data_IF_243690837834
#
_entry.id   IF_243690837834
#
_cell.length_a   1.000
_cell.length_b   1.000
_cell.length_c   1.000
_cell.angle_alpha   90.00
_cell.angle_beta   90.00
_cell.angle_gamma   90.00
#
_symmetry.space_group_name_H-M   'P 1'
#
loop_
_entity.id
_entity.type
_entity.pdbx_description
1 polymer ?
#
# COMPACT_ATOMS: atom_id res chain seq x y z
N UNK A 1 -38.61 -45.29 -21.25
CA UNK A 1 -38.79 -44.11 -19.99
C UNK A 1 -37.55 -43.34 -19.43
N UNK A 2 -36.69 -43.14 -20.30
CA UNK A 2 -35.33 -42.35 -19.82
C UNK A 2 -34.50 -41.87 -20.12
N UNK A 3 -35.29 -41.18 -21.45
CA UNK A 3 -33.81 -40.12 -22.31
C UNK A 3 -34.38 -38.13 -21.62
N UNK A 4 -35.45 -38.80 -21.26
CA UNK A 4 -36.45 -36.97 -20.64
C UNK A 4 -35.73 -36.97 -19.39
N UNK A 5 -35.54 -37.82 -18.51
CA UNK A 5 -35.08 -37.75 -17.15
C UNK A 5 -32.96 -37.01 -17.38
N UNK A 6 -32.67 -37.74 -18.13
CA UNK A 6 -31.38 -37.39 -18.17
C UNK A 6 -31.26 -35.90 -18.63
N UNK A 7 -31.92 -36.11 -19.87
CA UNK A 7 -31.82 -34.08 -20.59
C UNK A 7 -32.43 -33.46 -19.30
N UNK A 8 -33.43 -33.38 -18.53
CA UNK A 8 -33.78 -32.73 -17.04
C UNK A 8 -32.39 -32.61 -16.04
N UNK A 9 -31.89 -33.74 -15.84
CA UNK A 9 -31.27 -33.41 -14.87
C UNK A 9 -29.78 -32.60 -15.60
N UNK A 10 -29.07 -32.39 -16.75
CA UNK A 10 -28.04 -32.06 -17.47
C UNK A 10 -28.79 -30.22 -17.68
N UNK A 11 -29.72 -30.17 -17.72
CA UNK A 11 -30.51 -28.87 -17.66
C UNK A 11 -30.20 -27.84 -16.17
N UNK A 12 -30.55 -28.99 -15.14
CA UNK A 12 -30.83 -28.87 -14.12
C UNK A 12 -29.42 -28.55 -13.29
N UNK A 13 -28.45 -28.88 -13.98
CA UNK A 13 -27.24 -29.05 -13.46
C UNK A 13 -26.12 -27.83 -13.94
N UNK A 14 -26.55 -27.42 -15.09
CA UNK A 14 -26.28 -26.30 -15.75
C UNK A 14 -26.99 -25.19 -15.24
N UNK A 15 -28.11 -25.03 -14.71
CA UNK A 15 -28.79 -24.13 -14.24
C UNK A 15 -28.31 -23.73 -12.33
N UNK A 16 -27.76 -24.89 -11.95
CA UNK A 16 -26.85 -24.95 -11.05
C UNK A 16 -25.47 -24.02 -10.79
N UNK A 17 -24.80 -24.67 -12.31
CA UNK A 17 -23.70 -23.89 -12.26
C UNK A 17 -23.81 -22.37 -12.81
N UNK A 18 -25.00 -21.90 -13.58
CA UNK A 18 -24.66 -20.49 -14.05
C UNK A 18 -25.75 -19.51 -12.89
N UNK A 19 -25.98 -20.06 -11.80
CA UNK A 19 -26.39 -19.49 -10.31
C UNK A 19 -25.17 -19.49 -9.75
N UNK A 20 -24.29 -19.49 -9.68
CA UNK A 20 -22.80 -18.62 -9.09
C UNK A 20 -23.51 -17.64 -7.95
N UNK A 21 -23.32 -17.79 -6.47
CA UNK A 21 -24.05 -16.96 -5.88
C UNK A 21 -23.76 -15.43 -5.72
N UNK A 22 -24.62 -14.85 -6.44
CA UNK A 22 -24.52 -13.50 -6.42
C UNK A 22 -23.48 -12.81 -5.41
N UNK A 23 -23.82 -13.03 -4.08
CA UNK A 23 -22.65 -12.45 -3.37
C UNK A 23 -21.17 -12.79 -3.29
N UNK A 24 -20.87 -13.67 -4.43
CA UNK A 24 -19.35 -13.94 -4.81
C UNK A 24 -19.18 -13.08 -5.77
N UNK A 25 -20.25 -12.74 -6.72
CA UNK A 25 -19.59 -11.09 -7.63
C UNK A 25 -19.97 -10.62 -7.43
N UNK A 26 -20.31 -9.86 -6.53
CA UNK A 26 -20.97 -8.63 -6.01
C UNK A 26 -19.11 -8.39 -4.78
N UNK A 27 -18.85 -9.20 -4.08
CA UNK A 27 -17.25 -9.50 -3.20
C UNK A 27 -16.18 -9.25 -3.88
N UNK A 28 -16.61 -9.51 -5.26
CA UNK A 28 -15.00 -9.87 -6.33
C UNK A 28 -15.09 -8.16 -7.15
N UNK A 29 -15.96 -7.58 -6.98
CA UNK A 29 -16.23 -6.14 -8.12
C UNK A 29 -15.64 -5.49 -6.67
N UNK A 30 -16.08 -5.49 -5.49
CA UNK A 30 -15.75 -4.70 -4.41
C UNK A 30 -14.00 -4.56 -4.37
N UNK A 31 -13.87 -6.03 -3.75
CA UNK A 31 -11.86 -6.00 -3.70
C UNK A 31 -11.35 -5.73 -4.90
N UNK A 32 -11.55 -5.81 -6.28
CA UNK A 32 -11.63 -4.68 -7.14
C UNK A 32 -10.88 -3.56 -7.15
N UNK A 33 -12.54 -3.02 -6.97
CA UNK A 33 -12.18 -1.56 -6.65
C UNK A 33 -11.26 -1.07 -5.38
N UNK A 34 -11.26 -1.77 -4.05
CA UNK A 34 -9.87 -1.69 -3.24
C UNK A 34 -9.00 -2.06 -3.69
N UNK A 35 -8.27 -2.84 -4.74
CA UNK A 35 -7.14 -2.93 -5.44
C UNK A 35 -6.50 -2.21 -6.29
N UNK A 36 -7.57 -1.75 -6.81
CA UNK A 36 -7.35 -0.47 -7.71
C UNK A 36 -7.05 0.84 -7.10
N UNK A 37 -7.80 0.96 -5.81
CA UNK A 37 -7.35 2.45 -4.81
C UNK A 37 -5.98 2.17 -3.94
N UNK A 38 -5.60 0.86 -3.82
CA UNK A 38 -4.58 0.75 -3.76
C UNK A 38 -3.31 0.83 -4.22
N UNK A 39 -3.47 0.40 -5.07
CA UNK A 39 -2.21 0.66 -6.11
C UNK A 39 -1.83 2.20 -6.75
N UNK A 40 -3.72 2.80 -6.82
CA UNK A 40 -3.17 4.51 -6.80
C UNK A 40 -2.72 5.15 -6.12
N UNK A 41 -2.85 4.59 -4.57
CA UNK A 41 -1.51 5.15 -3.61
C UNK A 41 -0.66 4.36 -3.05
N UNK A 42 -0.28 3.51 -3.98
CA UNK A 42 0.96 3.06 -3.78
C UNK A 42 1.88 3.99 -4.00
N UNK A 43 3.10 4.82 -2.83
CA UNK A 43 4.13 5.55 -3.35
C UNK A 43 5.54 4.97 -2.51
N UNK A 44 5.26 3.52 -2.07
CA UNK A 44 6.29 3.15 -1.09
C UNK A 44 7.26 2.45 -2.09
N UNK A 45 8.62 2.95 -2.10
CA UNK A 45 9.65 1.73 -3.09
C UNK A 45 9.93 0.55 -2.77
N UNK A 46 9.37 0.07 -3.72
CA UNK A 46 9.67 -1.72 -3.43
C UNK A 46 10.77 -2.24 -3.45
N UNK A 47 12.00 -2.13 -4.08
CA UNK A 47 12.68 -2.74 -4.19
C UNK A 47 14.20 -1.59 -3.88
N UNK A 48 15.35 -2.08 -3.28
CA UNK A 48 16.54 -1.55 -3.23
C UNK A 48 17.79 -2.26 -3.54
N UNK A 49 18.27 -1.95 -4.38
CA UNK A 49 19.59 -2.57 -4.95
C UNK A 49 20.96 -1.78 -3.58
N UNK A 50 21.72 -2.98 -3.18
CA UNK A 50 22.29 -2.32 -1.93
C UNK A 50 23.83 -3.41 -1.75
N UNK A 51 24.77 -2.02 -1.75
CA UNK A 51 26.38 -2.94 -1.83
C UNK A 51 26.37 -2.14 -0.52
N UNK A 52 27.93 -2.83 0.36
CA UNK A 52 28.67 -2.29 1.52
C UNK A 52 30.02 -2.25 1.49
N UNK A 53 30.33 -2.16 0.01
CA UNK A 53 31.86 -1.28 -0.77
C UNK A 53 31.18 -0.14 -1.24
N UNK A 54 32.13 0.58 -0.77
CA UNK A 54 32.24 2.30 -1.22
C UNK A 54 32.78 2.36 -2.43
N UNK A 55 32.18 2.43 -3.62
CA UNK A 55 32.67 3.11 -4.98
C UNK A 55 31.84 4.62 -4.98
N UNK A 56 33.43 5.30 -5.50
CA UNK A 56 32.96 6.60 -5.76
C UNK A 56 31.89 7.25 -6.41
N UNK A 57 31.76 6.17 -7.08
CA UNK A 57 30.88 6.87 -8.61
C UNK A 57 29.29 6.27 -8.62
N UNK A 58 28.87 5.29 -7.14
CA UNK A 58 27.81 4.48 -6.98
C UNK A 58 26.58 5.51 -6.65
N UNK A 59 27.20 6.72 -6.94
CA UNK A 59 25.66 7.68 -6.98
C UNK A 59 25.17 8.24 -8.76
N UNK A 60 25.78 8.11 -9.04
CA UNK A 60 25.72 8.20 -10.66
C UNK A 60 24.89 7.51 -11.90
N UNK A 61 23.98 8.01 -12.37
CA UNK A 61 22.80 7.66 -13.21
C UNK A 61 23.31 6.30 -14.16
N UNK A 62 25.23 6.37 -14.55
CA UNK A 62 25.83 5.26 -15.95
C UNK A 62 26.52 4.34 -14.55
N UNK A 63 26.18 4.31 -13.53
CA UNK A 63 26.96 3.01 -12.91
C UNK A 63 26.62 1.94 -12.70
N UNK A 64 27.34 0.86 -12.94
CA UNK A 64 26.14 -0.42 -13.10
C UNK A 64 25.88 -1.07 -11.56
N UNK A 65 24.59 -0.95 -11.32
CA UNK A 65 24.53 -2.46 -10.11
C UNK A 65 23.96 -3.17 -10.20
N UNK A 66 23.88 -3.92 -11.43
CA UNK A 66 23.50 -5.20 -11.76
C UNK A 66 23.83 -6.11 -10.54
N UNK A 67 25.34 -6.29 -10.14
CA UNK A 67 25.72 -7.47 -9.24
C UNK A 67 25.29 -6.95 -7.77
N UNK A 68 24.58 -6.03 -7.64
CA UNK A 68 24.17 -5.51 -6.24
C UNK A 68 23.50 -6.68 -5.95
N UNK A 69 22.94 -6.83 -4.50
CA UNK A 69 21.99 -7.51 -3.81
C UNK A 69 20.78 -6.54 -4.01
N UNK A 70 19.56 -7.36 -4.04
CA UNK A 70 18.31 -7.01 -4.45
C UNK A 70 17.93 -6.88 -3.03
N UNK A 71 17.34 -6.17 -1.90
CA UNK A 71 16.48 -6.21 -0.98
C UNK A 71 15.38 -5.67 -1.30
N UNK A 72 13.94 -6.17 -0.59
CA UNK A 72 12.98 -5.86 -0.63
C UNK A 72 12.26 -4.50 -0.09
N UNK A 73 11.30 -3.58 -0.39
CA UNK A 73 11.23 -2.60 0.43
C UNK A 73 11.67 -2.33 2.60
N UNK A 74 11.46 -3.35 2.97
CA UNK A 74 12.10 -2.91 4.35
C UNK A 74 13.55 -4.25 4.62
N UNK A 75 14.16 -3.95 5.04
CA UNK A 75 15.72 -4.65 5.39
C UNK A 75 16.19 -4.36 6.21
N UNK A 76 16.91 -5.23 6.79
CA UNK A 76 17.62 -4.81 7.87
C UNK A 76 19.75 -4.87 7.35
N UNK A 77 20.26 -3.91 7.74
CA UNK A 77 21.66 -3.61 7.68
C UNK A 77 22.66 -3.46 9.16
N UNK A 78 23.24 -4.58 9.50
CA UNK A 78 23.53 -4.98 10.59
C UNK A 78 25.68 -4.82 10.50
N UNK A 79 26.12 -4.15 11.19
CA UNK A 79 27.59 -3.86 11.57
C UNK A 79 28.70 -3.46 10.34
N UNK A 80 27.73 -3.21 9.30
CA UNK A 80 28.09 -2.61 8.17
C UNK A 80 28.73 -1.14 8.09
N UNK A 81 30.18 -1.14 7.64
CA UNK A 81 30.77 0.90 7.91
C UNK A 81 30.01 1.79 7.04
N UNK A 82 29.68 0.77 5.47
CA UNK A 82 29.04 1.80 4.40
C UNK A 82 28.17 0.76 4.23
N UNK A 83 27.34 1.57 3.35
CA UNK A 83 26.18 0.79 3.08
C UNK A 83 25.57 1.81 1.79
N UNK A 84 25.82 1.83 0.71
CA UNK A 84 25.16 2.31 -0.39
C UNK A 84 23.79 1.13 -0.85
N UNK A 85 22.62 2.35 -1.31
CA UNK A 85 21.34 2.02 -1.44
C UNK A 85 21.17 2.89 -3.10
N UNK A 86 20.58 1.85 -3.98
CA UNK A 86 20.05 2.76 -5.20
C UNK A 86 18.61 2.04 -5.37
N UNK A 87 17.33 2.84 -6.12
CA UNK A 87 16.78 2.50 -6.54
C UNK A 87 16.25 3.73 -7.76
N UNK A 88 15.37 3.08 -8.56
CA UNK A 88 14.85 3.80 -9.65
C UNK A 88 13.30 4.13 -9.46
N UNK A 89 12.65 5.04 -8.94
CA UNK A 89 11.79 5.52 -9.13
C UNK A 89 10.59 6.39 -10.13
N UNK A 90 9.51 5.39 -10.69
CA UNK A 90 9.08 6.30 -12.10
C UNK A 90 7.95 7.19 -10.76
N UNK A 91 8.07 8.33 -11.54
CA UNK A 91 6.53 9.53 -10.90
C UNK A 91 5.62 9.16 -11.97
N UNK A 92 4.29 8.60 -10.94
CA UNK A 92 3.16 8.53 -11.76
C UNK A 92 2.59 9.94 -12.49
N UNK A 93 1.82 9.92 -13.38
CA UNK A 93 1.41 11.33 -13.92
C UNK A 93 0.23 11.67 -13.21
N UNK A 94 -0.04 10.86 -12.65
CA UNK A 94 -1.29 11.57 -11.61
C UNK A 94 -1.37 10.46 -10.09
N UNK A 95 -1.46 11.57 -9.03
CA UNK A 95 -1.47 10.65 -7.81
C UNK A 95 -2.64 11.47 -7.00
N UNK A 96 -3.54 10.20 -6.06
CA UNK A 96 -4.88 10.15 -5.71
C UNK A 96 -5.71 11.11 -6.64
N UNK A 97 -5.67 11.10 -7.64
CA UNK A 97 -6.57 12.01 -9.18
C UNK A 97 -5.86 13.50 -9.16
N UNK A 98 -5.12 13.94 -8.51
CA UNK A 98 -4.56 14.84 -9.37
C UNK A 98 -3.08 14.97 -9.99
N UNK A 99 -2.80 15.89 -11.35
CA UNK A 99 -1.53 15.71 -11.93
C UNK A 99 -0.38 15.78 -11.27
N UNK A 100 0.87 15.38 -11.26
CA UNK A 100 1.76 15.48 -10.63
C UNK A 100 2.80 16.53 -11.31
N UNK A 101 2.65 16.63 -12.37
CA UNK A 101 3.29 17.36 -13.46
C UNK A 101 3.55 18.92 -12.50
N UNK A 102 4.55 19.50 -12.73
CA UNK A 102 4.69 21.12 -11.82
C UNK A 102 4.24 21.13 -10.21
N UNK A 103 4.11 19.99 -9.71
CA UNK A 103 4.13 19.93 -8.25
C UNK A 103 5.35 18.93 -7.33
N UNK A 104 5.42 19.42 -6.30
CA UNK A 104 6.63 19.06 -5.48
C UNK A 104 6.96 17.70 -5.21
N UNK A 105 7.95 16.88 -5.39
CA UNK A 105 7.95 15.95 -5.10
C UNK A 105 8.87 15.72 -3.76
N UNK A 106 8.71 14.92 -2.82
CA UNK A 106 9.53 14.11 -1.44
C UNK A 106 9.75 12.96 -1.37
N UNK A 107 10.97 12.61 -1.36
CA UNK A 107 11.04 11.46 -0.40
C UNK A 107 11.08 11.18 0.79
N UNK A 108 10.10 10.67 1.24
CA UNK A 108 10.03 10.42 3.39
C UNK A 108 10.36 8.97 3.75
N UNK A 109 11.49 9.10 4.09
CA UNK A 109 12.04 7.55 4.45
C UNK A 109 12.26 7.15 6.04
N UNK A 110 11.41 6.28 6.57
CA UNK A 110 11.50 5.51 8.12
C UNK A 110 12.68 4.71 8.32
N UNK A 111 13.61 5.37 9.11
CA UNK A 111 14.50 3.76 10.09
C UNK A 111 14.09 3.64 11.41
N UNK A 112 14.46 2.43 11.63
CA UNK A 112 14.76 2.39 13.02
C UNK A 112 16.07 1.71 13.13
N UNK A 113 16.99 1.83 14.42
CA UNK A 113 18.08 1.66 14.05
C UNK A 113 18.68 1.86 15.77
N UNK A 114 20.68 1.52 15.64
CA UNK A 114 21.13 2.09 16.79
C UNK A 114 22.22 2.23 16.34
N UNK A 115 23.12 3.57 17.09
CA UNK A 115 24.24 4.04 17.14
C UNK A 115 23.58 5.12 16.27
N UNK A 116 24.81 6.08 15.66
CA UNK A 116 25.16 7.10 14.87
C UNK A 116 25.53 6.44 13.92
N UNK A 117 24.52 7.29 12.26
CA UNK A 117 25.26 7.56 10.90
C UNK A 117 24.93 8.35 9.85
N UNK A 118 25.76 9.07 9.53
CA UNK A 118 25.89 9.67 8.82
C UNK A 118 25.58 9.59 6.98
N UNK A 119 24.72 10.19 6.60
CA UNK A 119 24.24 10.00 5.48
C UNK A 119 24.00 10.89 4.01
N UNK A 120 24.34 11.09 2.88
CA UNK A 120 24.55 11.19 1.87
C UNK A 120 23.00 10.95 1.06
N UNK A 121 22.30 11.53 0.53
CA UNK A 121 21.33 11.60 -0.57
C UNK A 121 21.92 12.27 -2.27
N UNK A 122 21.81 11.29 -3.06
CA UNK A 122 21.86 12.02 -4.20
C UNK A 122 20.32 11.49 -5.22
N UNK A 123 19.70 12.58 -6.27
CA UNK A 123 19.13 12.52 -7.54
C UNK A 123 19.82 12.60 -8.46
N UNK A 124 19.74 11.72 -9.36
CA UNK A 124 19.99 11.53 -10.79
C UNK A 124 21.48 12.41 -10.66
N UNK A 125 22.22 11.09 -9.89
CA UNK A 125 23.63 11.56 -9.86
C UNK A 125 23.92 13.49 -9.14
N UNK A 126 22.86 13.75 -8.81
CA UNK A 126 23.12 15.55 -7.95
C UNK A 126 22.77 14.63 -6.53
N UNK A 127 23.76 15.35 -5.87
CA UNK A 127 23.50 15.69 -4.36
C UNK A 127 22.66 16.46 -3.59
N UNK A 128 21.13 16.19 -3.23
CA UNK A 128 20.58 16.36 -2.65
C UNK A 128 21.22 16.88 -1.50
N UNK A 129 21.52 16.24 0.00
CA UNK A 129 21.54 16.93 1.34
C UNK A 129 22.64 15.86 1.87
N UNK A 130 23.31 16.00 2.72
CA UNK A 130 24.01 15.46 3.70
C UNK A 130 23.06 15.56 5.00
N UNK A 131 22.99 13.89 5.64
CA UNK A 131 21.85 14.38 7.09
C UNK A 131 22.28 13.18 8.12
N UNK A 132 21.90 12.78 9.31
CA UNK A 132 22.48 12.17 10.44
C UNK A 132 21.52 11.43 10.88
N UNK A 133 21.59 10.28 11.04
CA UNK A 133 20.29 9.54 11.97
C UNK A 133 20.91 8.76 13.45
N UNK A 134 20.83 9.86 14.44
CA UNK A 134 21.09 9.61 15.71
C UNK A 134 20.54 8.65 16.58
N UNK A 135 20.35 7.62 16.78
CA UNK A 135 19.24 6.24 17.31
C UNK A 135 19.76 6.78 18.59
N UNK A 136 21.64 7.04 18.97
CA UNK A 136 22.12 7.08 20.35
C UNK A 136 22.17 5.50 20.47
N UNK A 137 22.26 4.97 21.90
CA UNK A 137 22.48 3.88 22.36
C UNK A 137 21.36 2.72 22.72
N UNK A 138 20.54 3.03 21.96
CA UNK A 138 18.89 2.33 22.16
C UNK A 138 18.43 2.04 21.01
N UNK A 139 17.01 1.24 20.78
CA UNK A 139 16.66 1.19 19.44
C UNK A 139 15.86 2.73 19.30
N UNK A 140 16.07 3.40 18.64
CA UNK A 140 14.98 4.40 18.34
C UNK A 140 14.69 4.34 16.42
N UNK A 141 13.26 4.97 15.95
CA UNK A 141 13.10 5.14 14.65
C UNK A 141 12.64 7.14 14.85
N UNK A 142 13.40 6.86 13.01
CA UNK A 142 13.68 8.45 12.61
C UNK A 142 12.93 8.16 11.77
N UNK A 143 12.41 9.44 11.15
CA UNK A 143 11.89 9.64 9.79
C UNK A 143 12.70 11.03 9.49
N UNK A 144 12.74 11.08 8.02
CA UNK A 144 13.50 12.03 7.27
C UNK A 144 12.66 12.81 6.23
N UNK A 145 12.55 13.81 5.67
CA UNK A 145 11.94 14.10 3.96
C UNK A 145 12.99 14.51 3.29
N UNK A 146 13.19 14.30 2.17
CA UNK A 146 14.14 14.57 1.16
C UNK A 146 13.25 15.28 0.06
N UNK A 147 13.81 16.67 -0.38
CA UNK A 147 12.92 17.21 -1.72
C UNK A 147 13.89 16.44 -2.81
N UNK A 148 12.91 16.11 -3.56
CA UNK A 148 13.80 14.89 -4.98
C UNK A 148 13.59 16.45 -6.33
N UNK A 149 12.22 16.97 -5.88
CA UNK A 149 12.10 18.05 -7.36
C UNK A 149 11.06 19.08 -6.89
N UNK A 150 11.47 20.42 -6.94
CA UNK A 150 10.33 21.49 -6.74
C UNK A 150 9.20 21.68 -7.62
N UNK A 151 9.26 21.06 -9.03
CA UNK A 151 8.40 20.49 -10.02
C UNK A 151 9.39 19.70 -10.81
N UNK A 152 7.79 18.67 -10.68
CA UNK A 152 7.84 17.58 -11.71
C UNK A 152 7.95 18.19 -13.32
N UNK A 153 8.65 17.02 -13.87
CA UNK A 153 8.53 17.07 -15.12
C UNK A 153 7.30 15.85 -15.65
N UNK A 154 7.06 15.85 -16.94
CA UNK A 154 5.98 15.26 -17.23
C UNK A 154 6.66 13.58 -16.98
N UNK A 155 6.53 12.52 -16.89
CA UNK A 155 7.14 11.26 -17.25
C UNK A 155 8.46 11.22 -16.40
N UNK A 156 8.93 11.82 -15.20
CA UNK A 156 9.78 12.15 -15.12
C UNK A 156 9.95 10.40 -14.03
N UNK A 157 11.40 9.96 -14.42
CA UNK A 157 12.08 8.76 -13.37
C UNK A 157 13.45 9.29 -12.98
N UNK A 158 13.71 8.84 -11.40
CA UNK A 158 14.51 9.66 -10.66
C UNK A 158 15.42 7.99 -10.10
N UNK A 159 16.47 8.22 -10.23
CA UNK A 159 17.44 7.11 -9.53
C UNK A 159 18.00 8.13 -8.73
N UNK A 160 17.43 7.50 -7.25
CA UNK A 160 17.70 8.16 -5.79
C UNK A 160 19.00 6.71 -5.17
N UNK A 161 19.98 7.61 -4.93
CA UNK A 161 21.19 7.02 -4.07
C UNK A 161 21.60 7.68 -2.78
N UNK A 162 21.86 6.50 -1.92
CA UNK A 162 21.69 7.03 -0.81
C UNK A 162 23.14 5.94 -0.06
N UNK A 163 24.07 7.13 0.67
CA UNK A 163 25.48 6.40 0.88
C UNK A 163 25.35 6.86 2.62
N UNK A 164 25.51 5.91 3.31
CA UNK A 164 25.14 5.51 4.81
C UNK A 164 26.49 5.19 5.24
N UNK A 165 27.07 5.99 6.20
CA UNK A 165 28.15 5.83 6.70
C UNK A 165 28.15 5.07 8.44
N UNK A 166 28.17 3.95 9.32
CA UNK A 166 28.23 3.85 10.46
C UNK A 166 29.33 4.74 11.19
N UNK A 167 29.31 5.64 12.00
CA UNK A 167 29.73 6.21 13.28
C UNK A 167 30.11 5.37 14.43
N UNK A 168 29.55 4.78 14.85
CA UNK A 168 29.64 3.83 16.39
C UNK A 168 28.21 4.02 17.10
N UNK A 169 28.33 3.84 18.31
CA UNK A 169 27.77 4.52 19.97
C UNK A 169 28.11 5.57 20.05
N UNK A 170 27.49 6.46 20.96
CA UNK A 170 27.54 7.26 21.78
C UNK A 170 28.70 6.73 23.11
N UNK A 171 29.94 7.31 23.20
CA UNK A 171 30.38 8.40 22.38
C UNK A 171 30.94 8.11 21.23
N UNK A 172 31.11 8.60 20.29
CA UNK A 172 31.67 8.41 18.86
C UNK A 172 33.14 8.01 18.87
N UNK A 173 33.58 6.86 18.73
CA UNK A 173 35.18 6.91 18.75
C UNK A 173 35.72 6.59 17.37
N UNK A 174 36.45 7.19 16.92
CA UNK A 174 36.97 7.23 15.42
C UNK A 174 37.42 5.62 15.11
N UNK A 175 36.59 4.89 14.45
CA UNK A 175 37.21 3.62 14.48
C UNK A 175 36.78 2.90 12.49
N UNK A 176 37.93 2.27 12.30
CA UNK A 176 37.86 1.69 10.79
C UNK A 176 37.24 1.00 11.05
N UNK A 177 36.76 -0.43 11.89
CA UNK A 177 35.31 -1.19 11.45
C UNK A 177 34.50 -0.26 12.28
N UNK A 178 33.15 -1.21 11.56
CA UNK A 178 31.78 -0.79 12.65
C UNK A 178 31.59 -1.39 13.98
N UNK A 179 31.33 -0.40 15.01
CA UNK A 179 30.98 -1.03 16.05
C UNK A 179 29.84 -2.00 15.91
N UNK A 180 30.31 -3.12 17.10
CA UNK A 180 29.61 -4.33 17.17
C UNK A 180 28.37 -3.86 17.42
N UNK A 181 27.22 -4.57 17.05
CA UNK A 181 25.78 -4.51 17.61
C UNK A 181 25.07 -3.21 17.07
N UNK A 182 26.00 -2.44 15.90
CA UNK A 182 24.76 -1.16 15.88
C UNK A 182 24.42 -1.69 14.36
N UNK A 183 23.18 -0.90 13.99
CA UNK A 183 22.20 -1.21 12.98
C UNK A 183 21.26 -0.47 12.57
N UNK A 184 20.73 -0.25 10.98
CA UNK A 184 19.81 -0.04 10.84
C UNK A 184 18.71 -0.43 10.00
N UNK A 185 17.34 -0.20 9.90
CA UNK A 185 16.57 -1.26 9.65
C UNK A 185 15.31 0.06 8.40
N UNK A 186 15.70 -0.07 7.12
CA UNK A 186 15.10 0.56 6.65
C UNK A 186 13.40 0.24 6.72
N UNK A 187 12.53 0.54 7.28
CA UNK A 187 11.18 0.24 7.68
C UNK A 187 10.52 0.64 6.07
N UNK A 188 10.42 2.01 5.72
CA UNK A 188 9.90 2.28 4.49
C UNK A 188 10.56 3.55 3.90
N UNK A 189 10.54 3.58 2.63
CA UNK A 189 10.88 4.74 1.81
C UNK A 189 9.34 4.93 0.60
N UNK A 190 9.05 6.11 0.80
CA UNK A 190 7.69 6.52 -0.26
C UNK A 190 7.75 7.93 -0.64
N UNK A 191 7.06 7.91 -1.65
CA UNK A 191 7.24 9.37 -2.77
C UNK A 191 6.08 10.46 -1.49
N UNK A 192 6.11 11.27 -1.55
CA UNK A 192 5.22 12.15 -0.82
C UNK A 192 5.25 13.42 -1.82
N UNK A 193 3.43 14.18 -2.00
CA UNK A 193 2.91 15.00 -2.90
C UNK A 193 2.53 15.70 -2.19
N UNK A 194 2.90 16.93 -1.44
CA UNK A 194 2.62 17.57 -0.56
C UNK A 194 1.29 18.14 -1.17
N UNK A 195 0.80 18.79 -2.75
CA UNK A 195 -0.17 19.38 -3.02
C UNK A 195 -1.33 18.31 -2.97
N UNK A 196 -0.99 17.11 -2.92
CA UNK A 196 -2.22 15.83 -3.13
C UNK A 196 -2.56 14.80 -1.94
N UNK A 197 -1.83 15.71 -0.85
CA UNK A 197 -2.01 15.03 0.30
C UNK A 197 -3.42 14.91 1.00
N UNK A 198 -4.09 16.10 0.97
CA UNK A 198 -5.48 15.66 1.35
C UNK A 198 -6.55 14.96 0.59
N UNK A 199 -6.29 15.26 -0.71
CA UNK A 199 -7.17 13.69 -1.69
C UNK A 199 -6.31 12.53 -1.19
N UNK A 200 -5.20 12.54 -1.22
CA UNK A 200 -4.60 10.68 -0.64
C UNK A 200 -5.46 10.20 0.89
N UNK A 201 -5.14 11.54 1.80
CA UNK A 201 -6.05 11.04 2.88
C UNK A 201 -7.50 10.75 2.80
N UNK A 202 -8.23 11.74 2.28
CA UNK A 202 -9.41 11.26 1.93
C UNK A 202 -10.22 9.80 0.66
N UNK A 203 -9.16 9.16 0.37
CA UNK A 203 -9.08 8.11 -0.78
C UNK A 203 -8.50 7.27 0.92
N UNK A 204 -7.94 7.55 1.31
CA UNK A 204 -7.33 6.34 2.69
C UNK A 204 -8.05 6.38 3.24
N UNK A 205 -9.37 6.86 3.60
CA UNK A 205 -10.20 6.42 4.46
C UNK A 205 -11.43 6.01 3.65
N UNK A 206 -11.80 6.27 2.78
CA UNK A 206 -12.55 5.33 1.48
C UNK A 206 -12.18 4.10 1.74
N UNK A 207 -10.93 3.94 1.29
CA UNK A 207 -10.61 2.94 1.37
C UNK A 207 -10.43 2.04 2.85
N UNK A 208 -10.54 2.36 3.84
CA UNK A 208 -10.44 1.88 4.92
C UNK A 208 -11.85 1.55 5.22
N UNK A 209 -13.05 2.52 5.08
CA UNK A 209 -13.98 2.04 4.95
C UNK A 209 -14.73 1.19 4.34
N UNK A 210 -14.06 0.90 2.99
CA UNK A 210 -14.64 0.18 2.14
C UNK A 210 -14.09 -1.44 2.95
N UNK A 211 -12.93 -1.63 3.57
CA UNK A 211 -11.97 -2.98 3.83
C UNK A 211 -13.39 -3.15 5.35
N UNK A 212 -13.70 -1.65 5.80
CA UNK A 212 -14.71 -2.06 6.67
C UNK A 212 -15.73 -2.75 6.25
N UNK A 213 -16.61 -2.48 5.82
CA UNK A 213 -17.83 -2.63 4.92
C UNK A 213 -17.95 -4.14 4.82
N UNK A 214 -16.27 -4.17 4.00
CA UNK A 214 -16.43 -5.96 3.35
C UNK A 214 -16.44 -7.21 4.50
N UNK A 215 -15.42 -5.95 5.58
CA UNK A 215 -15.39 -7.37 6.47
C UNK A 215 -16.62 -7.54 7.93
N UNK A 216 -17.05 -6.37 7.71
CA UNK A 216 -18.47 -6.47 8.75
C UNK A 216 -19.89 -6.85 8.03
N UNK A 217 -19.78 -7.38 6.75
CA UNK A 217 -20.76 -8.16 5.68
C UNK A 217 -19.63 -8.97 5.42
N UNK A 218 -18.96 -9.83 5.99
CA UNK A 218 -18.34 -10.89 6.17
C UNK A 218 -18.68 -11.52 4.52
N UNK A 219 -18.43 -10.51 3.80
CA UNK A 219 -17.75 -10.33 2.15
C UNK A 219 -16.14 -10.57 1.96
N UNK A 220 -15.33 -11.06 3.00
CA UNK A 220 -14.15 -11.27 2.50
C UNK A 220 -13.72 -12.56 2.11
N UNK A 221 -13.15 -13.00 1.15
CA UNK A 221 -12.69 -14.25 0.48
C UNK A 221 -12.39 -14.99 1.78
N UNK A 222 -12.52 -16.35 2.19
CA UNK A 222 -12.34 -17.00 3.45
C UNK A 222 -11.52 -18.36 2.80
N UNK A 223 -10.17 -18.37 3.23
CA UNK A 223 -9.38 -19.23 2.53
C UNK A 223 -10.33 -20.64 2.59
N UNK A 224 -9.93 -21.95 1.47
CA UNK A 224 -10.94 -23.14 1.59
C UNK A 224 -10.36 -23.69 2.81
N UNK A 225 -11.14 -23.74 3.97
CA UNK A 225 -10.76 -24.51 5.46
C UNK A 225 -11.11 -25.64 4.68
N UNK A 226 -10.38 -26.78 5.33
CA UNK A 226 -10.56 -27.97 5.44
C UNK A 226 -11.74 -28.62 6.26
N UNK A 227 -12.22 -29.65 5.84
CA UNK A 227 -13.79 -30.28 6.46
C UNK A 227 -13.62 -30.69 7.70
N UNK A 228 -13.02 -31.21 8.09
CA UNK A 228 -12.37 -31.48 9.88
C UNK A 228 -12.36 -30.27 10.48
N UNK A 229 -12.33 -29.08 10.58
CA UNK A 229 -11.44 -27.48 10.76
C UNK A 229 -13.15 -27.17 10.87
N UNK A 230 -14.04 -27.40 9.70
CA UNK A 230 -15.41 -26.46 9.69
C UNK A 230 -16.23 -26.19 10.84
N UNK A 231 -15.48 -24.81 11.99
CA UNK A 231 -16.77 -25.06 13.23
C UNK A 231 -18.00 -24.71 12.93
N UNK A 232 -18.70 -25.40 13.36
CA UNK A 232 -20.51 -25.26 13.24
C UNK A 232 -20.75 -23.64 13.67
N UNK A 233 -21.23 -22.79 12.16
CA UNK A 233 -21.69 -21.60 12.27
C UNK A 233 -23.01 -21.46 13.41
N UNK A 234 -22.70 -20.78 14.28
CA UNK A 234 -23.77 -20.18 15.41
C UNK A 234 -25.61 -20.39 14.78
N UNK A 235 -26.45 -21.12 15.79
CA UNK A 235 -27.95 -21.04 15.04
C UNK A 235 -28.12 -18.97 14.33
N UNK A 236 -27.72 -18.45 15.65
CA UNK A 236 -28.80 -17.38 15.23
C UNK A 236 -27.56 -16.33 14.52
N UNK A 237 -26.32 -16.80 14.09
CA UNK A 237 -25.36 -15.86 12.84
C UNK A 237 -26.11 -16.70 11.57
N UNK A 238 -26.20 -17.98 11.55
CA UNK A 238 -26.65 -18.61 10.11
C UNK A 238 -28.41 -18.11 10.16
N UNK A 239 -29.14 -17.82 11.25
CA UNK A 239 -30.50 -17.03 10.43
C UNK A 239 -29.61 -15.71 9.84
N UNK A 240 -28.93 -14.71 10.58
CA UNK A 240 -28.94 -13.35 10.29
C UNK A 240 -28.20 -13.40 8.62
N UNK A 241 -27.43 -14.14 8.52
CA UNK A 241 -26.58 -14.18 6.96
C UNK A 241 -27.73 -14.65 6.19
N UNK A 242 -28.41 -15.41 6.51
CA UNK A 242 -29.64 -15.82 5.82
C UNK A 242 -30.90 -15.10 5.36
N UNK A 243 -31.28 -14.08 6.31
CA UNK A 243 -32.19 -13.16 6.14
C UNK A 243 -32.12 -12.20 5.25
N UNK A 244 -33.27 -11.96 4.76
CA UNK A 244 -33.84 -11.01 3.67
C UNK A 244 -33.06 -9.55 4.18
N UNK A 245 -33.25 -9.21 5.19
CA UNK A 245 -32.56 -7.83 5.47
C UNK A 245 -30.91 -7.92 5.16
N UNK A 246 -30.56 -9.20 5.42
CA UNK A 246 -28.92 -9.32 5.80
C UNK A 246 -28.81 -9.14 3.74
N UNK A 247 -29.23 -9.60 3.24
CA UNK A 247 -29.15 -10.05 1.64
C UNK A 247 -29.34 -8.56 1.18
N UNK A 248 -30.32 -7.60 1.78
CA UNK A 248 -30.72 -6.45 0.98
C UNK A 248 -29.45 -5.21 1.33
N UNK A 249 -28.64 -5.03 2.90
CA UNK A 249 -27.64 -4.68 3.10
C UNK A 249 -26.55 -5.19 2.11
N UNK A 250 -26.03 -6.58 2.12
CA UNK A 250 -25.23 -6.57 0.71
C UNK A 250 -25.80 -5.74 -0.43
N UNK A 251 -26.81 -5.80 -0.95
CA UNK A 251 -26.51 -5.41 -2.31
C UNK A 251 -27.23 -3.58 -2.21
N UNK A 252 -27.45 -3.56 -1.26
CA UNK A 252 -26.80 -2.10 -1.03
C UNK A 252 -25.41 -1.20 -0.57
N UNK A 253 -24.59 -2.27 -0.24
CA UNK A 253 -22.98 -1.91 0.05
C UNK A 253 -22.42 -2.58 -1.34
N UNK A 254 -22.92 -3.51 -2.20
CA UNK A 254 -22.32 -3.31 -3.57
C UNK A 254 -22.48 -2.46 -4.55
N UNK A 255 -24.13 -1.96 -4.24
CA UNK A 255 -24.75 -0.61 -5.04
C UNK A 255 -23.81 0.54 -4.89
N UNK A 256 -23.81 0.66 -3.95
CA UNK A 256 -22.92 2.11 -3.32
C UNK A 256 -21.62 1.57 -3.65
N UNK A 257 -20.97 1.04 -3.51
CA UNK A 257 -19.65 0.80 -4.01
C UNK A 257 -18.82 0.57 -5.28
N UNK A 258 -20.08 -0.18 -6.72
CA UNK A 258 -19.95 0.66 -7.52
C UNK A 258 -20.31 1.38 -8.43
N UNK A 259 -20.63 2.45 -7.32
CA UNK A 259 -20.53 4.26 -8.05
C UNK A 259 -19.30 4.55 -7.42
N UNK A 260 -18.37 4.77 -7.35
CA UNK A 260 -17.05 5.01 -6.72
C UNK A 260 -16.66 4.47 -8.64
N UNK A 261 -16.11 6.59 -8.67
CA UNK A 261 -15.55 6.19 -10.45
C UNK A 261 -14.21 6.05 -10.23
N UNK A 262 -13.24 5.35 -10.22
CA UNK A 262 -12.06 5.04 -9.55
C UNK A 262 -11.70 5.33 -10.97
N UNK A 263 -11.98 5.27 -12.33
CA UNK A 263 -11.32 5.31 -13.24
C UNK A 263 -10.66 7.38 -13.46
N UNK A 264 -11.72 8.24 -12.91
CA UNK A 264 -11.87 9.10 -12.99
C UNK A 264 -10.26 9.77 -11.76
N UNK A 265 -9.86 9.10 -11.08
CA UNK A 265 -8.38 9.13 -10.75
C UNK A 265 -7.01 8.99 -11.50
N UNK A 266 -7.30 7.50 -11.92
CA UNK A 266 -6.46 7.59 -13.64
C UNK A 266 -6.50 8.71 -14.59
N UNK A 267 -7.44 9.25 -14.40
CA UNK A 267 -7.60 10.33 -15.62
C UNK A 267 -7.18 11.49 -15.15
N UNK A 268 -7.01 11.72 -13.88
CA UNK A 268 -6.74 13.38 -12.72
C UNK A 268 -7.63 13.73 -12.56
N UNK A 269 -9.10 13.61 -12.80
CA UNK A 269 -10.34 13.95 -12.32
C UNK A 269 -10.58 13.79 -10.81
N UNK A 270 -10.27 14.69 -10.11
CA UNK A 270 -10.81 14.35 -8.40
C UNK A 270 -11.73 14.63 -8.24
N UNK A 271 -12.21 15.74 -9.03
CA UNK A 271 -13.80 16.38 -8.59
C UNK A 271 -14.98 15.44 -9.15
N UNK A 272 -14.45 14.81 -9.89
CA UNK A 272 -15.45 13.68 -10.47
C UNK A 272 -15.36 12.78 -9.34
N UNK A 273 -14.37 11.98 -8.75
CA UNK A 273 -14.39 11.22 -7.95
C UNK A 273 -14.53 11.34 -6.58
N UNK A 274 -14.72 12.58 -6.09
CA UNK A 274 -14.93 13.54 -5.24
C UNK A 274 -16.47 13.52 -5.06
N UNK A 275 -17.42 13.45 -6.11
CA UNK A 275 -18.73 13.50 -5.96
C UNK A 275 -18.93 11.84 -6.11
N UNK A 276 -18.06 11.09 -6.81
CA UNK A 276 -18.41 9.73 -6.87
C UNK A 276 -18.54 9.16 -5.69
N UNK A 277 -17.65 9.77 -4.33
CA UNK A 277 -17.56 9.30 -3.00
C UNK A 277 -18.76 9.99 -2.46
N UNK A 278 -19.30 11.21 -2.09
CA UNK A 278 -20.29 12.07 -1.63
C UNK A 278 -21.61 10.79 -1.65
N UNK A 279 -22.02 10.58 -3.28
CA UNK A 279 -22.92 9.04 -3.95
C UNK A 279 -22.79 8.16 -3.26
N UNK A 280 -21.33 7.43 -2.70
CA UNK A 280 -21.11 6.19 -1.96
C UNK A 280 -21.68 6.20 -0.94
N UNK A 281 -21.13 7.51 -0.22
CA UNK A 281 -21.55 7.64 1.22
C UNK A 281 -23.17 7.93 1.69
N UNK A 282 -23.95 8.51 0.86
CA UNK A 282 -25.34 8.78 0.48
C UNK A 282 -26.08 7.51 0.65
N UNK A 283 -25.71 6.79 -0.51
CA UNK A 283 -26.60 5.43 -0.76
C UNK A 283 -25.70 4.05 0.39
N UNK A 284 -24.81 4.15 1.11
CA UNK A 284 -24.42 3.42 2.20
C UNK A 284 -25.44 3.69 3.70
N UNK A 285 -25.80 4.74 3.45
CA UNK A 285 -26.68 5.12 5.08
C UNK A 285 -27.08 3.98 5.31
N UNK A 286 -27.96 2.87 4.47
CA UNK A 286 -28.62 1.80 5.47
C UNK A 286 -27.47 0.85 5.95
N UNK A 287 -26.24 0.52 5.72
CA UNK A 287 -25.44 -0.07 6.05
C UNK A 287 -25.01 0.60 7.35
N UNK A 288 -24.78 1.93 7.40
CA UNK A 288 -24.09 2.57 8.10
C UNK A 288 -25.17 2.58 9.51
N UNK A 289 -26.62 2.74 9.28
CA UNK A 289 -27.57 2.71 10.59
C UNK A 289 -27.60 1.76 10.86
N UNK A 290 -27.76 0.23 10.44
CA UNK A 290 -27.53 -0.84 10.54
C UNK A 290 -26.08 -1.30 11.78
N UNK A 291 -25.32 -0.77 11.07
CA UNK A 291 -23.86 -1.35 12.08
C UNK A 291 -23.79 -0.45 13.26
N UNK A 292 -24.55 0.71 13.74
CA UNK A 292 -24.94 1.13 14.95
C UNK A 292 -25.57 0.70 15.83
N UNK A 293 -26.52 -0.25 15.37
CA UNK A 293 -27.04 -1.02 16.18
C UNK A 293 -26.46 -2.08 16.64
N UNK A 294 -25.07 -2.26 16.40
CA UNK A 294 -23.64 -3.38 16.63
C UNK A 294 -22.51 -2.56 17.80
N UNK A 295 -22.91 -1.22 17.37
CA UNK A 295 -21.63 -0.35 17.99
C UNK A 295 -22.12 -0.55 19.63
N UNK A 296 -21.45 -0.60 20.58
CA UNK A 296 -21.96 -0.78 22.22
C UNK A 296 -21.17 1.18 22.31
N UNK A 297 -21.73 1.68 22.36
CA UNK A 297 -21.45 3.07 23.03
C UNK A 297 -20.66 3.37 24.02
#
# INVERSE_FOLDING_TARGET
>A
MNKYCRSFYLFLLVLLLTFSPLVAQEATQIQKIISQLKSILETRIQSWKVTYEDHKESFSPGYDDSQWESKPRSFNSREKKITWLRSQVNIPSYYAGLPTEGQEALLEITWQGLGIFTGQIYSNGQRIQNFTLDFGNSSRTITKSFPLAKAISSHDSYLIAIRLENKGRVPLLTQKKPEPGTYFRLQQAQLVYPQATAAANKLKKCLLDLKLGLQFLDLVPQPPVPSHRLRPLSPQYRQRINSSDFKKLVKAFSKAASRLDVAALQQGNYDRFEESIKKFYYDLQPVIKYAKNFSIY
#
